data_IF_764107443172
#
_entry.id   IF_764107443172
#
_cell.length_a   1.000
_cell.length_b   1.000
_cell.length_c   1.000
_cell.angle_alpha   90.00
_cell.angle_beta   90.00
_cell.angle_gamma   90.00
#
_symmetry.space_group_name_H-M   'P 1'
#
loop_
_entity.id
_entity.type
_entity.pdbx_description
1 polymer ?
#
# COMPACT_ATOMS: atom_id res chain seq x y z
N UNK A 1 -16.48 -0.62 14.38
CA UNK A 1 -15.01 -0.03 13.62
C UNK A 1 -15.51 1.50 13.10
N UNK A 2 -16.50 1.33 12.51
CA UNK A 2 -16.45 2.39 11.89
C UNK A 2 -17.11 3.70 13.05
N UNK A 3 -17.66 3.44 14.29
CA UNK A 3 -17.71 4.15 15.43
C UNK A 3 -16.72 4.73 15.99
N UNK A 4 -15.41 4.24 16.15
CA UNK A 4 -14.16 4.64 16.93
C UNK A 4 -13.27 5.93 15.66
N UNK A 5 -13.42 7.11 15.75
CA UNK A 5 -13.34 8.16 15.87
C UNK A 5 -11.34 8.02 15.58
N UNK A 6 -10.87 7.32 16.65
CA UNK A 6 -9.73 7.16 16.72
C UNK A 6 -9.10 6.45 15.73
N UNK A 7 -9.68 4.81 15.54
CA UNK A 7 -9.30 4.10 14.75
C UNK A 7 -9.63 4.64 13.03
N UNK A 8 -10.34 5.61 13.01
CA UNK A 8 -10.68 5.87 11.68
C UNK A 8 -9.54 6.48 10.81
N UNK A 9 -8.75 7.29 11.99
CA UNK A 9 -7.76 8.22 12.04
C UNK A 9 -6.23 7.54 11.24
N UNK A 10 -6.51 6.05 11.21
CA UNK A 10 -5.16 4.72 10.54
C UNK A 10 -4.93 4.98 9.05
N UNK A 11 -4.09 5.17 8.68
CA UNK A 11 -3.78 5.43 7.06
C UNK A 11 -2.23 4.71 7.52
N UNK A 12 -2.19 4.09 5.82
CA UNK A 12 -0.68 3.66 5.75
C UNK A 12 0.19 4.91 5.22
N UNK A 13 1.40 5.32 5.93
CA UNK A 13 2.61 5.98 5.41
C UNK A 13 3.06 5.24 4.28
N UNK A 14 4.17 6.69 3.69
CA UNK A 14 4.64 6.48 2.14
C UNK A 14 5.30 4.89 2.25
N UNK A 15 6.05 4.46 3.23
CA UNK A 15 7.29 3.73 3.21
C UNK A 15 6.35 2.16 3.55
N UNK A 16 5.13 1.87 4.19
CA UNK A 16 4.53 1.24 4.00
C UNK A 16 3.59 0.47 2.96
N UNK A 17 2.95 2.08 2.75
CA UNK A 17 2.24 1.59 1.19
C UNK A 17 3.16 1.08 0.17
N UNK A 18 4.44 1.74 -0.01
CA UNK A 18 5.31 1.31 -0.93
C UNK A 18 5.99 -0.45 -0.97
N UNK A 19 5.96 -0.77 0.70
CA UNK A 19 6.13 -2.07 1.10
C UNK A 19 5.42 -2.77 0.51
N UNK A 20 3.69 -2.40 1.02
CA UNK A 20 2.78 -3.37 0.26
C UNK A 20 2.72 -3.53 -1.46
N UNK A 21 3.27 -2.13 -2.13
CA UNK A 21 3.17 -2.76 -3.45
C UNK A 21 3.98 -3.57 -4.40
N UNK A 22 5.39 -3.66 -3.48
CA UNK A 22 6.61 -4.16 -3.43
C UNK A 22 6.45 -5.68 -3.37
N UNK A 23 6.02 -6.25 -2.43
CA UNK A 23 5.85 -7.29 -1.65
C UNK A 23 4.56 -8.39 -2.08
N UNK A 24 3.57 -7.10 -2.69
CA UNK A 24 1.94 -7.48 -2.42
C UNK A 24 1.19 -8.36 -1.52
N UNK A 25 0.08 -8.20 -1.86
CA UNK A 25 -1.20 -8.41 -0.65
C UNK A 25 -0.80 -10.18 -0.35
N UNK A 26 -0.77 -11.17 -1.08
CA UNK A 26 -0.33 -12.38 -0.62
C UNK A 26 0.86 -12.72 0.40
N UNK A 27 2.02 -12.30 0.02
CA UNK A 27 2.80 -11.86 1.11
C UNK A 27 2.95 -11.35 2.25
N UNK A 28 2.02 -10.27 2.27
CA UNK A 28 1.74 -8.89 3.51
C UNK A 28 0.80 -9.93 4.10
N UNK A 29 -0.15 -10.70 3.99
CA UNK A 29 -1.11 -11.62 4.49
C UNK A 29 -0.39 -12.63 5.06
N UNK A 30 0.40 -13.23 4.80
CA UNK A 30 1.25 -14.58 5.40
C UNK A 30 2.28 -13.73 6.35
N UNK A 31 2.24 -13.08 6.23
CA UNK A 31 3.55 -12.30 7.55
C UNK A 31 2.16 -11.50 8.33
N UNK A 32 1.44 -11.38 8.03
CA UNK A 32 -0.11 -11.08 9.15
C UNK A 32 -0.44 -12.18 10.04
N UNK A 33 -0.64 -13.40 9.07
CA UNK A 33 -0.89 -14.55 9.88
C UNK A 33 0.17 -15.26 10.75
N UNK A 34 1.50 -14.74 10.29
CA UNK A 34 2.80 -14.99 11.19
C UNK A 34 2.89 -14.36 12.50
N UNK A 35 2.55 -13.00 12.17
CA UNK A 35 2.14 -12.65 13.21
C UNK A 35 0.97 -12.72 14.50
N UNK A 36 0.00 -12.84 13.90
CA UNK A 36 -1.24 -13.29 14.85
C UNK A 36 -0.78 -14.48 15.68
N UNK A 37 -0.35 -15.55 14.62
CA UNK A 37 0.17 -16.67 15.56
C UNK A 37 0.61 -16.29 16.64
N UNK A 38 2.19 -15.60 16.39
CA UNK A 38 3.11 -15.63 17.53
C UNK A 38 2.76 -15.07 18.33
N UNK A 39 2.59 -13.42 17.82
CA UNK A 39 1.84 -12.61 19.01
C UNK A 39 0.49 -12.28 19.64
N UNK A 40 -0.03 -13.16 19.15
CA UNK A 40 -1.88 -12.79 19.49
C UNK A 40 -2.46 -14.13 19.83
N UNK A 41 -2.35 -15.47 19.07
CA UNK A 41 -2.77 -16.55 19.65
C UNK A 41 -3.19 -16.81 20.51
N UNK A 42 -2.12 -17.16 21.62
CA UNK A 42 -1.65 -17.60 22.79
C UNK A 42 -2.83 -17.02 23.42
N UNK A 43 -3.53 -17.96 24.33
CA UNK A 43 -4.19 -17.67 25.73
C UNK A 43 -3.95 -16.17 25.69
N UNK A 44 -2.32 -16.30 26.71
CA UNK A 44 -1.89 -15.25 27.43
C UNK A 44 -0.85 -14.82 26.55
N UNK A 45 -0.49 -13.82 25.84
CA UNK A 45 0.22 -13.56 25.07
C UNK A 45 1.40 -12.82 26.03
N UNK A 46 2.43 -12.47 26.17
CA UNK A 46 3.25 -11.80 26.79
C UNK A 46 3.22 -10.43 26.22
N UNK A 47 3.10 -9.75 26.67
CA UNK A 47 2.77 -7.64 27.13
C UNK A 47 1.68 -7.90 26.49
N UNK A 48 0.69 -8.37 26.74
CA UNK A 48 -0.70 -8.04 26.06
C UNK A 48 -1.05 -6.38 26.37
N UNK A 49 -1.33 -5.84 24.84
CA UNK A 49 -1.72 -4.67 25.15
C UNK A 49 -0.63 -3.55 24.25
N UNK A 50 0.72 -4.36 24.32
CA UNK A 50 2.22 -3.98 23.60
C UNK A 50 2.89 -4.49 22.69
N UNK A 51 1.98 -5.41 22.51
CA UNK A 51 2.57 -6.72 21.65
C UNK A 51 2.85 -5.96 19.92
N UNK A 52 1.77 -5.06 19.86
CA UNK A 52 1.89 -4.67 18.17
C UNK A 52 2.71 -3.46 18.10
N UNK A 53 3.78 -2.99 17.28
CA UNK A 53 4.53 -2.06 17.04
C UNK A 53 3.29 -1.50 16.39
N UNK A 54 3.57 0.21 16.42
CA UNK A 54 2.43 1.04 15.94
C UNK A 54 2.97 1.38 14.21
N UNK A 55 4.80 1.17 14.12
CA UNK A 55 4.98 1.72 12.57
C UNK A 55 5.64 0.38 12.41
N UNK A 56 6.32 0.56 11.24
CA UNK A 56 7.51 -0.50 10.33
C UNK A 56 6.81 -1.07 9.45
N UNK A 57 5.66 -2.19 9.51
CA UNK A 57 5.52 -3.28 8.86
C UNK A 57 3.24 -2.73 8.66
N UNK A 58 3.21 -2.63 7.26
CA UNK A 58 1.35 -2.22 6.98
C UNK A 58 0.53 -3.19 7.91
N UNK A 59 1.06 -4.41 8.11
CA UNK A 59 0.06 -5.41 9.24
C UNK A 59 0.24 -4.47 10.18
N UNK A 60 1.16 -4.07 10.92
CA UNK A 60 1.07 -3.73 12.23
C UNK A 60 -0.11 -2.09 12.65
N UNK A 61 0.06 -1.06 11.33
CA UNK A 61 -1.13 -0.55 11.02
C UNK A 61 -2.29 -0.57 11.16
N UNK A 62 -2.75 -1.50 10.21
CA UNK A 62 -3.55 -2.61 10.07
C UNK A 62 -4.15 -3.37 11.34
N UNK A 63 -3.71 -3.97 12.03
CA UNK A 63 -4.35 -4.55 13.57
C UNK A 63 -4.48 -3.27 13.99
N UNK A 64 -4.22 -2.17 14.59
CA UNK A 64 -4.64 -1.01 15.13
C UNK A 64 -5.77 -0.58 14.32
N UNK A 65 -5.84 -0.12 12.74
CA UNK A 65 -7.28 0.01 12.74
C UNK A 65 -8.04 -0.67 12.63
N UNK A 66 -8.11 -1.94 12.78
CA UNK A 66 -8.92 -3.34 12.92
C UNK A 66 -9.00 -3.52 14.23
N UNK A 67 -8.44 -3.29 15.09
CA UNK A 67 -8.82 -3.60 16.34
C UNK A 67 -8.43 -5.41 16.78
N UNK A 68 -7.49 -5.57 16.14
CA UNK A 68 -6.94 -6.81 16.13
C UNK A 68 -4.90 -6.94 17.15
N UNK A 69 -5.06 -5.83 17.16
CA UNK A 69 -3.39 -5.38 17.84
C UNK A 69 -3.72 -6.07 19.03
N UNK A 70 -4.35 -6.41 19.65
CA UNK A 70 -4.10 -7.23 21.14
C UNK A 70 -5.95 -7.91 21.51
N UNK A 71 -5.21 -8.71 22.64
CA UNK A 71 -6.54 -9.40 23.13
C UNK A 71 -7.68 -8.97 23.75
N UNK A 72 -7.35 -7.63 24.18
CA UNK A 72 -8.38 -6.49 24.61
C UNK A 72 -9.22 -5.97 23.61
N UNK A 73 -8.60 -5.39 23.16
CA UNK A 73 -9.06 -5.41 21.55
C UNK A 73 -9.69 -6.06 20.56
N UNK A 74 -9.53 -7.34 20.65
CA UNK A 74 -10.38 -8.73 19.72
C UNK A 74 -11.44 -8.59 20.81
N UNK A 75 -11.41 -8.61 21.92
CA UNK A 75 -12.82 -9.01 22.67
C UNK A 75 -13.65 -7.66 22.52
N UNK A 76 -13.47 -6.51 22.84
CA UNK A 76 -14.02 -5.37 22.66
C UNK A 76 -14.77 -4.88 21.64
N UNK A 77 -13.74 -5.31 20.37
CA UNK A 77 -14.53 -4.97 18.99
C UNK A 77 -14.63 -5.88 18.00
N UNK A 78 -14.15 -6.92 18.19
CA UNK A 78 -14.10 -8.44 17.67
C UNK A 78 -15.29 -9.36 17.90
N UNK A 79 -15.51 -9.43 18.50
CA UNK A 79 -15.95 -10.31 19.30
C UNK A 79 -15.55 -11.54 20.74
N UNK A 80 -14.21 -11.79 20.04
CA UNK A 80 -13.43 -13.03 19.90
C UNK A 80 -13.24 -13.02 21.50
N UNK A 81 -13.20 -13.45 23.16
CA UNK A 81 -13.11 -13.56 24.16
C UNK A 81 -11.43 -14.04 24.58
N UNK A 82 -11.32 -13.47 25.57
CA UNK A 82 -9.87 -13.84 25.80
C UNK A 82 -9.90 -14.97 27.07
N UNK A 83 -8.55 -15.36 26.96
CA UNK A 83 -8.37 -16.67 27.87
C UNK A 83 -8.25 -17.76 27.68
N UNK A 84 -8.42 -17.90 25.74
CA UNK A 84 -8.00 -19.58 25.41
C UNK A 84 -7.17 -18.93 24.24
N UNK A 85 -6.10 -20.01 24.12
CA UNK A 85 -5.63 -19.83 22.41
C UNK A 85 -6.82 -19.56 20.96
N UNK A 86 -6.46 -18.75 20.59
CA UNK A 86 -7.15 -18.48 19.13
C UNK A 86 -7.39 -19.66 18.04
N UNK A 87 -8.38 -20.17 18.06
CA UNK A 87 -8.63 -21.32 17.01
C UNK A 87 -8.54 -21.00 15.39
N UNK A 88 -8.73 -21.99 14.52
CA UNK A 88 -8.07 -21.32 13.61
C UNK A 88 -9.11 -20.54 12.51
N UNK A 89 -10.57 -20.39 13.25
CA UNK A 89 -11.68 -19.73 12.49
C UNK A 89 -11.30 -18.20 12.73
N UNK A 90 -11.25 -17.91 14.34
CA UNK A 90 -10.71 -16.99 15.14
C UNK A 90 -9.47 -16.21 14.24
N UNK A 91 -8.34 -16.91 13.93
CA UNK A 91 -7.27 -16.18 13.16
C UNK A 91 -7.81 -16.27 11.98
N UNK A 92 -8.37 -17.39 11.22
CA UNK A 92 -8.70 -16.21 9.45
C UNK A 92 -9.67 -15.01 9.77
N UNK A 93 -10.75 -15.08 10.76
CA UNK A 93 -11.09 -14.01 10.68
C UNK A 93 -10.27 -12.44 10.85
N UNK A 94 -9.38 -12.57 11.87
CA UNK A 94 -8.35 -11.66 12.16
C UNK A 94 -7.45 -11.26 10.76
N UNK A 95 -7.25 -12.34 10.10
CA UNK A 95 -6.45 -12.21 9.28
C UNK A 95 -7.17 -11.58 8.07
N UNK A 96 -7.98 -12.08 7.96
CA UNK A 96 -9.09 -11.13 6.67
C UNK A 96 -9.58 -9.70 7.33
N UNK A 97 -9.51 -9.70 8.24
CA UNK A 97 -9.91 -7.80 9.16
C UNK A 97 -9.33 -6.82 8.28
N UNK A 98 -7.47 -7.74 8.63
CA UNK A 98 -6.62 -7.05 8.42
C UNK A 98 -6.05 -6.68 7.08
N UNK A 99 -6.52 -7.86 6.08
CA UNK A 99 -6.75 -8.07 4.56
C UNK A 99 -7.56 -6.40 3.84
N UNK A 100 -8.83 -7.16 4.70
CA UNK A 100 -9.82 -6.10 4.30
C UNK A 100 -9.85 -4.37 3.95
N UNK A 101 -8.79 -4.26 5.56
CA UNK A 101 -8.35 -2.94 5.75
C UNK A 101 -7.57 -2.44 4.67
N UNK A 102 -5.93 -3.57 4.56
CA UNK A 102 -5.32 -3.07 3.33
C UNK A 102 -5.41 -3.07 2.18
N UNK A 103 -6.54 -3.56 1.71
CA UNK A 103 -7.33 -3.52 0.47
C UNK A 103 -7.75 -2.32 0.60
N UNK A 104 -8.80 -1.96 1.26
CA UNK A 104 -9.16 -0.50 1.17
C UNK A 104 -7.98 0.91 1.09
N UNK A 105 -6.95 0.64 1.56
CA UNK A 105 -5.76 1.80 1.78
C UNK A 105 -5.03 1.34 0.47
N UNK A 106 -5.23 0.15 -0.27
CA UNK A 106 -4.61 0.02 -1.68
C UNK A 106 -5.42 0.87 -2.65
N UNK A 107 -6.57 0.68 -2.61
CA UNK A 107 -7.93 1.38 -3.64
C UNK A 107 -7.54 3.06 -3.08
N UNK A 108 -7.35 3.40 -2.58
CA UNK A 108 -7.25 5.20 -1.54
C UNK A 108 -6.29 5.38 -2.18
N UNK A 109 -5.20 4.72 -2.30
CA UNK A 109 -3.73 5.26 -3.26
C UNK A 109 -3.68 5.57 -4.56
N UNK A 110 -4.31 4.34 -5.21
CA UNK A 110 -4.81 4.38 -6.78
C UNK A 110 -5.69 5.45 -7.02
N UNK A 111 -6.75 5.91 -6.57
CA UNK A 111 -7.21 7.00 -6.29
C UNK A 111 -6.91 8.17 -6.54
N UNK A 112 -6.22 8.21 -5.24
CA UNK A 112 -5.10 9.91 -5.18
C UNK A 112 -4.02 10.03 -6.55
N UNK A 113 -3.53 8.49 -7.34
CA UNK A 113 -2.69 8.83 -8.27
C UNK A 113 -3.83 9.92 -9.63
N UNK A 114 -2.92 10.81 -10.00
CA UNK A 114 -3.27 11.80 -10.92
C UNK A 114 -3.19 11.15 -12.32
N UNK A 115 -4.17 10.92 -12.92
CA UNK A 115 -4.36 10.06 -14.21
C UNK A 115 -3.08 10.28 -15.11
N UNK A 116 -2.18 9.27 -15.37
CA UNK A 116 -1.02 9.30 -16.25
C UNK A 116 -1.44 10.61 -17.11
N UNK A 117 -0.16 11.68 -17.29
CA UNK A 117 -0.88 12.76 -18.26
C UNK A 117 -0.98 12.26 -19.48
N UNK A 118 -2.64 12.47 -19.72
CA UNK A 118 -2.41 12.09 -21.56
C UNK A 118 -1.79 12.58 -22.30
N UNK A 119 -0.28 11.96 -22.88
CA UNK A 119 0.01 12.39 -24.00
C UNK A 119 -1.22 12.70 -24.89
N UNK A 120 -1.26 13.79 -25.53
CA UNK A 120 -1.76 14.60 -26.42
C UNK A 120 -1.26 14.13 -27.35
N UNK A 121 -1.38 12.92 -27.98
CA UNK A 121 -1.28 12.60 -29.39
C UNK A 121 -1.84 13.90 -29.99
N UNK A 122 -0.82 15.09 -30.14
CA UNK A 122 -1.34 15.99 -31.68
C UNK A 122 -1.96 15.08 -32.69
N UNK A 123 -3.20 15.69 -33.12
CA UNK A 123 -3.71 15.10 -34.22
C UNK A 123 -2.63 15.15 -35.06
N UNK A 124 -2.25 13.92 -35.33
CA UNK A 124 -1.71 13.57 -36.76
C UNK A 124 -2.50 14.55 -38.27
N UNK A 125 -1.86 15.82 -39.00
CA UNK A 125 -2.91 16.63 -39.63
C UNK A 125 -2.24 16.31 -40.85
N UNK A 126 -2.97 15.35 -41.35
CA UNK A 126 -2.57 14.94 -42.89
C UNK A 126 -2.36 16.03 -43.68
N UNK A 127 -1.23 16.25 -43.90
CA UNK A 127 -1.03 17.54 -45.02
C UNK A 127 0.04 18.30 -44.91
N UNK A 128 0.65 18.18 -43.87
CA UNK A 128 1.72 18.95 -42.88
C UNK A 128 2.91 18.18 -43.44
N UNK A 129 3.34 18.24 -44.60
CA UNK A 129 5.09 17.79 -44.68
C UNK A 129 5.82 18.66 -43.75
N UNK A 130 6.49 18.18 -42.90
CA UNK A 130 7.87 18.79 -42.26
C UNK A 130 8.43 19.92 -43.92
N UNK A 131 8.64 20.90 -43.02
CA UNK A 131 9.35 21.77 -44.17
C UNK A 131 11.07 21.52 -44.65
N UNK A 132 11.77 21.10 -45.70
CA UNK A 132 12.47 20.31 -46.23
C UNK A 132 13.32 21.83 -45.32
N UNK A 133 14.14 21.94 -44.11
CA UNK A 133 15.23 22.80 -43.75
C UNK A 133 16.21 21.89 -45.15
N UNK A 134 16.03 23.02 -45.92
CA UNK A 134 17.62 23.07 -47.17
C UNK A 134 18.61 23.44 -46.30
N UNK A 135 19.67 22.91 -45.99
CA UNK A 135 20.89 23.45 -45.54
C UNK A 135 21.42 23.78 -46.40
N UNK A 136 21.92 25.34 -47.19
CA UNK A 136 22.18 25.79 -47.59
C UNK A 136 23.97 25.91 -47.18
N UNK A 137 24.03 24.42 -47.28
CA UNK A 137 25.72 24.32 -47.57
C UNK A 137 26.60 25.22 -48.98
N UNK A 138 26.30 26.59 -48.17
CA UNK A 138 27.50 27.56 -48.66
C UNK A 138 28.66 27.18 -48.85
N UNK A 139 29.18 26.55 -49.87
CA UNK A 139 30.10 26.01 -50.04
C UNK A 139 31.26 27.09 -50.57
N UNK A 140 32.20 27.34 -49.78
CA UNK A 140 33.34 28.48 -50.03
C UNK A 140 34.66 27.32 -50.49
N UNK A 141 34.61 27.80 -51.64
CA UNK A 141 35.62 26.99 -52.17
C UNK A 141 36.60 27.86 -51.86
N UNK A 142 37.97 26.90 -51.91
CA UNK A 142 39.44 27.39 -51.62
C UNK A 142 40.05 28.92 -52.46
N UNK A 143 40.10 29.29 -51.85
CA UNK A 143 41.11 30.53 -53.03
C UNK A 143 42.24 29.88 -53.19
N UNK A 144 42.41 30.14 -54.69
CA UNK A 144 44.19 29.85 -55.08
C UNK A 144 45.24 30.97 -54.51
N UNK A 145 46.38 30.69 -54.14
CA UNK A 145 47.02 31.26 -53.67
C UNK A 145 48.01 31.46 -54.51
N UNK A 146 48.47 32.50 -55.07
CA UNK A 146 49.07 33.29 -56.14
C UNK A 146 50.57 33.24 -55.24
#
# INVERSE_FOLDING_TARGET
LERSPFRRRFRLGSQEAAYLREKGMAAVLAHARNFVDRRLAPAQPEKDGKQTPWRGHPVFIAQHATATCCRSCLEKWQGIARGHDLDEAERQHIVAAIGRWLESQRNRGLARRPPPARTVREPFLPGLCPADTQSDDGGTGPRPLA
#
